data_IF_808022830785
#
_entry.id   IF_808022830785
#
_cell.length_a   1.000
_cell.length_b   1.000
_cell.length_c   1.000
_cell.angle_alpha   90.00
_cell.angle_beta   90.00
_cell.angle_gamma   90.00
#
_symmetry.space_group_name_H-M   'P 1'
#
loop_
_entity.id
_entity.type
_entity.pdbx_description
1 polymer ?
#
# COMPACT_ATOMS: atom_id res chain seq x y z
N UNK A 1 -92.11 -21.32 -23.06
CA UNK A 1 -91.08 -20.67 -21.66
C UNK A 1 -89.63 -21.46 -21.55
N UNK A 2 -88.59 -20.37 -21.99
CA UNK A 2 -87.45 -20.85 -21.93
C UNK A 2 -86.85 -20.43 -21.06
N UNK A 3 -85.85 -21.21 -20.16
CA UNK A 3 -84.74 -20.59 -19.41
C UNK A 3 -83.71 -20.21 -19.98
N UNK A 4 -83.19 -18.96 -19.59
CA UNK A 4 -81.67 -18.77 -19.68
C UNK A 4 -80.72 -19.16 -18.97
N UNK A 5 -79.31 -20.09 -19.77
CA UNK A 5 -78.68 -20.42 -19.06
C UNK A 5 -77.21 -19.52 -18.73
N UNK A 6 -77.65 -19.44 -17.01
CA UNK A 6 -76.14 -18.77 -16.79
C UNK A 6 -74.40 -19.07 -17.19
N UNK A 7 -73.97 -19.03 -17.95
CA UNK A 7 -72.65 -19.10 -18.52
C UNK A 7 -71.81 -18.46 -17.20
N UNK A 8 -70.90 -19.09 -16.41
CA UNK A 8 -70.00 -18.95 -15.28
C UNK A 8 -68.63 -19.06 -15.87
N UNK A 9 -67.77 -18.04 -16.73
CA UNK A 9 -66.52 -17.67 -17.03
C UNK A 9 -65.83 -17.81 -15.58
N UNK A 10 -65.20 -18.63 -15.45
CA UNK A 10 -63.86 -18.72 -14.29
C UNK A 10 -62.51 -18.04 -15.02
N UNK A 11 -62.45 -16.74 -14.70
CA UNK A 11 -60.78 -16.18 -14.54
C UNK A 11 -60.38 -17.25 -13.76
N UNK A 12 -59.22 -17.85 -14.30
CA UNK A 12 -57.83 -18.08 -13.72
C UNK A 12 -56.99 -17.14 -13.78
N UNK A 13 -56.53 -16.28 -13.12
CA UNK A 13 -55.84 -15.04 -12.89
C UNK A 13 -54.56 -15.90 -12.06
N UNK A 14 -53.14 -16.34 -13.39
CA UNK A 14 -52.43 -16.72 -13.21
C UNK A 14 -51.17 -15.56 -12.58
N UNK A 15 -51.08 -15.79 -11.27
CA UNK A 15 -50.06 -14.93 -10.68
C UNK A 15 -48.86 -15.29 -11.15
N UNK A 16 -47.94 -14.70 -12.31
CA UNK A 16 -46.33 -14.80 -12.40
C UNK A 16 -46.08 -14.55 -11.16
N UNK A 17 -45.10 -14.56 -10.11
CA UNK A 17 -44.53 -13.99 -9.16
C UNK A 17 -43.04 -14.19 -10.23
N UNK A 18 -42.86 -12.89 -10.34
CA UNK A 18 -41.79 -12.60 -10.83
C UNK A 18 -40.91 -12.58 -9.51
N UNK A 19 -40.44 -13.85 -9.45
CA UNK A 19 -38.58 -13.90 -8.50
C UNK A 19 -37.93 -13.19 -8.91
N UNK A 20 -37.98 -12.05 -8.77
CA UNK A 20 -36.34 -11.10 -9.00
C UNK A 20 -35.29 -12.33 -8.56
N UNK A 21 -34.59 -12.82 -9.08
CA UNK A 21 -33.87 -13.72 -8.62
C UNK A 21 -32.59 -12.18 -9.03
N UNK A 22 -32.37 -11.82 -8.35
CA UNK A 22 -30.93 -11.40 -8.08
C UNK A 22 -29.79 -12.37 -8.42
N UNK A 23 -29.14 -12.23 -9.98
CA UNK A 23 -28.11 -12.61 -9.85
C UNK A 23 -26.96 -11.98 -8.98
N UNK A 24 -27.02 -13.02 -8.30
CA UNK A 24 -25.64 -12.91 -7.51
C UNK A 24 -24.08 -12.71 -8.65
N UNK A 25 -23.94 -11.24 -8.56
CA UNK A 25 -22.53 -10.68 -9.36
C UNK A 25 -21.74 -11.69 -8.31
N UNK A 26 -21.42 -13.18 -8.91
CA UNK A 26 -20.22 -14.16 -8.81
C UNK A 26 -18.87 -12.70 -8.31
N UNK A 27 -18.52 -12.70 -7.39
CA UNK A 27 -17.46 -11.74 -6.88
C UNK A 27 -15.89 -12.48 -8.01
N UNK A 28 -15.24 -11.72 -8.75
CA UNK A 28 -14.66 -11.91 -9.62
C UNK A 28 -13.55 -11.91 -8.79
N UNK A 29 -12.84 -13.49 -8.88
CA UNK A 29 -11.47 -13.83 -8.13
C UNK A 29 -10.56 -14.20 -9.51
N UNK A 30 -9.17 -13.93 -9.18
CA UNK A 30 -7.90 -14.43 -9.83
C UNK A 30 -6.98 -14.14 -9.30
N UNK A 31 -6.11 -14.57 -9.98
CA UNK A 31 -4.38 -14.76 -9.94
C UNK A 31 -3.87 -14.32 -11.39
N UNK A 32 -2.62 -13.09 -10.98
CA UNK A 32 -2.41 -12.77 -12.17
C UNK A 32 -0.72 -12.20 -12.23
N UNK A 33 -0.18 -12.83 -12.63
CA UNK A 33 1.19 -12.29 -13.04
C UNK A 33 2.09 -11.42 -13.82
N UNK A 34 2.27 -10.38 -13.57
CA UNK A 34 3.29 -9.58 -14.39
C UNK A 34 4.53 -9.48 -14.37
N UNK A 35 5.49 -9.17 -15.84
CA UNK A 35 7.04 -9.72 -15.73
C UNK A 35 7.41 -10.08 -16.86
N UNK A 36 8.87 -10.22 -16.95
CA UNK A 36 9.37 -10.47 -18.12
C UNK A 36 10.79 -11.69 -17.47
N UNK A 37 12.13 -11.72 -17.73
CA UNK A 37 12.77 -12.75 -17.71
C UNK A 37 13.64 -12.22 -16.77
N UNK A 38 13.40 -11.13 -15.72
CA UNK A 38 14.10 -10.74 -14.90
C UNK A 38 13.75 -10.24 -13.71
N UNK A 39 14.19 -9.80 -13.08
CA UNK A 39 13.39 -8.95 -11.38
C UNK A 39 12.44 -7.70 -12.07
N UNK A 40 11.25 -8.31 -11.85
CA UNK A 40 10.21 -7.19 -11.96
C UNK A 40 8.62 -7.36 -10.51
N UNK A 41 8.89 -6.05 -9.69
CA UNK A 41 8.59 -6.17 -8.37
C UNK A 41 8.99 -4.61 -7.57
N UNK A 42 9.70 -4.88 -6.71
CA UNK A 42 10.03 -3.62 -6.30
C UNK A 42 8.47 -3.36 -4.82
N UNK A 43 8.67 -2.31 -4.17
CA UNK A 43 7.51 -1.74 -3.74
C UNK A 43 6.24 -0.95 -4.74
N UNK A 44 5.24 -2.18 -4.18
CA UNK A 44 4.29 -2.40 -4.85
C UNK A 44 3.35 -1.17 -4.40
N UNK A 45 2.20 -0.66 -4.75
CA UNK A 45 0.79 -0.17 -4.27
C UNK A 45 -0.34 -0.50 -5.78
N UNK A 46 -1.55 -0.82 -5.04
CA UNK A 46 -2.73 -1.33 -6.11
C UNK A 46 -3.66 -0.01 -5.47
N UNK A 47 -4.37 0.27 -6.77
CA UNK A 47 -5.50 1.10 -6.36
C UNK A 47 -6.75 0.20 -7.26
N UNK A 48 -8.05 -0.14 -6.61
CA UNK A 48 -9.32 -0.25 -7.59
C UNK A 48 -9.19 0.96 -8.16
N UNK A 49 -9.69 1.23 -9.68
CA UNK A 49 -9.48 2.47 -10.59
C UNK A 49 -11.41 2.63 -10.60
N UNK A 50 -11.69 3.96 -11.08
CA UNK A 50 -13.38 4.35 -11.42
C UNK A 50 -14.08 3.22 -12.43
N UNK A 51 -13.05 2.41 -12.80
CA UNK A 51 -13.83 1.71 -13.88
C UNK A 51 -13.64 0.64 -13.72
N UNK A 52 -13.79 -0.01 -12.55
CA UNK A 52 -13.40 -0.93 -11.81
C UNK A 52 -12.32 -1.95 -12.01
N UNK A 53 -11.66 -1.55 -12.65
CA UNK A 53 -10.04 -2.19 -13.07
C UNK A 53 -9.21 -1.76 -11.87
N UNK A 54 -7.73 -1.84 -12.33
CA UNK A 54 -6.59 -2.22 -11.02
C UNK A 54 -5.71 -0.92 -11.50
N UNK A 55 -5.18 -0.21 -11.05
CA UNK A 55 -3.82 0.47 -11.01
C UNK A 55 -2.53 0.15 -10.20
N UNK A 56 -1.32 -0.10 -10.74
CA UNK A 56 -0.35 -0.97 -10.08
C UNK A 56 0.86 -0.42 -10.41
N UNK A 57 1.65 -0.08 -9.48
CA UNK A 57 3.07 0.36 -9.62
C UNK A 57 3.60 -0.60 -9.07
N UNK A 58 4.96 -0.42 -9.92
CA UNK A 58 6.26 -1.04 -9.58
C UNK A 58 7.58 -1.07 -10.46
N UNK A 59 8.68 -1.89 -10.25
CA UNK A 59 9.75 -0.95 -10.79
C UNK A 59 10.30 -2.60 -12.02
N UNK A 60 10.54 -2.44 -12.98
CA UNK A 60 11.07 -3.49 -13.59
C UNK A 60 12.23 -3.24 -13.83
N UNK A 61 12.76 -4.32 -14.07
CA UNK A 61 14.43 -4.66 -15.16
C UNK A 61 14.59 -5.11 -16.44
N UNK A 62 12.63 -5.85 -16.79
CA UNK A 62 12.77 -6.36 -17.78
C UNK A 62 12.40 -5.44 -19.00
N UNK A 63 11.92 -4.50 -18.71
CA UNK A 63 11.30 -3.26 -19.62
C UNK A 63 11.89 -2.40 -19.39
N UNK A 64 11.73 -1.62 -20.34
CA UNK A 64 12.34 0.36 -20.38
C UNK A 64 13.57 0.29 -21.20
N UNK A 65 14.37 1.16 -20.73
CA UNK A 65 15.53 2.02 -21.02
C UNK A 65 16.91 1.80 -20.10
N UNK A 66 16.62 1.08 -18.72
CA UNK A 66 18.07 1.47 -17.71
C UNK A 66 18.15 0.19 -17.54
N UNK A 67 18.59 0.35 -15.52
CA UNK A 67 18.42 -0.80 -15.09
C UNK A 67 17.55 -1.35 -14.36
N UNK A 68 17.07 -0.12 -13.44
CA UNK A 68 15.30 -0.44 -12.58
C UNK A 68 14.39 0.88 -13.24
N UNK A 69 13.33 0.86 -14.00
CA UNK A 69 12.23 1.83 -14.62
C UNK A 69 11.50 1.73 -13.89
N UNK A 70 10.29 2.79 -13.86
CA UNK A 70 8.83 2.83 -13.14
C UNK A 70 8.09 1.70 -13.92
N UNK A 71 7.38 0.91 -13.71
CA UNK A 71 6.56 0.20 -14.29
C UNK A 71 4.92 0.14 -13.31
N UNK A 72 4.21 0.66 -14.55
CA UNK A 72 2.47 0.98 -14.30
C UNK A 72 2.10 0.11 -15.12
N UNK A 73 1.27 -0.42 -14.58
CA UNK A 73 0.47 -1.59 -15.59
C UNK A 73 -1.49 -1.34 -14.51
N UNK A 74 -2.36 -1.09 -16.02
CA UNK A 74 -3.48 -0.21 -15.92
C UNK A 74 -4.66 -1.90 -16.59
N UNK A 75 -5.08 -2.47 -15.40
CA UNK A 75 -6.22 -3.49 -15.97
C UNK A 75 -7.03 -3.82 -15.66
N UNK A 76 -8.26 -3.82 -16.26
CA UNK A 76 -9.83 -4.58 -16.49
C UNK A 76 -9.81 -5.12 -15.09
N UNK A 77 -10.78 -5.15 -14.72
CA UNK A 77 -11.77 -5.72 -13.61
C UNK A 77 -11.76 -7.07 -13.29
N UNK A 78 -11.32 -7.79 -14.64
CA UNK A 78 -10.88 -9.10 -14.63
C UNK A 78 -9.08 -9.28 -14.51
N UNK A 79 -8.84 -8.44 -13.96
CA UNK A 79 -6.84 -8.58 -14.16
C UNK A 79 -6.42 -8.79 -15.74
N UNK A 80 -7.16 -8.62 -16.66
CA UNK A 80 -6.09 -8.53 -17.61
C UNK A 80 -5.85 -6.70 -17.81
N UNK A 81 -4.29 -7.16 -18.31
CA UNK A 81 -3.87 -5.91 -18.98
C UNK A 81 -4.31 -4.88 -20.14
N UNK A 82 -4.83 -3.46 -19.85
CA UNK A 82 -5.63 -2.93 -20.52
C UNK A 82 -4.09 -1.76 -21.64
N UNK A 83 -3.32 -1.60 -20.17
CA UNK A 83 -1.62 -0.88 -21.02
C UNK A 83 -0.42 -0.90 -19.81
N UNK A 84 0.78 -0.94 -19.86
CA UNK A 84 1.87 -0.74 -19.09
C UNK A 84 2.92 -0.42 -19.69
N UNK A 85 2.65 0.80 -19.13
CA UNK A 85 3.99 2.11 -19.53
C UNK A 85 5.13 2.11 -18.57
N UNK A 86 6.44 2.20 -19.22
CA UNK A 86 7.93 2.48 -18.17
C UNK A 86 7.86 3.81 -18.03
N UNK A 87 8.63 4.31 -16.94
CA UNK A 87 9.39 5.61 -16.96
C UNK A 87 10.34 5.72 -16.39
N UNK A 88 11.00 6.19 -17.06
CA UNK A 88 12.65 5.86 -16.98
C UNK A 88 14.00 6.65 -17.63
N UNK A 89 14.86 7.00 -17.81
CA UNK A 89 16.17 6.72 -18.58
C UNK A 89 17.00 5.78 -18.37
N UNK A 90 18.65 5.70 -18.44
CA UNK A 90 19.39 5.11 -18.38
C UNK A 90 20.02 4.70 -17.03
N UNK A 91 19.26 5.45 -15.93
CA UNK A 91 19.87 4.54 -14.61
C UNK A 91 18.67 4.35 -13.76
N UNK A 92 18.86 4.27 -12.60
CA UNK A 92 17.88 3.34 -11.77
C UNK A 92 17.20 4.44 -11.73
N UNK A 93 15.72 3.77 -12.01
CA UNK A 93 14.52 4.94 -11.66
C UNK A 93 13.31 3.74 -10.77
N UNK A 94 12.76 3.82 -9.68
CA UNK A 94 11.74 3.42 -8.87
C UNK A 94 10.74 3.43 -8.84
N UNK A 95 9.42 3.15 -8.64
CA UNK A 95 8.07 3.49 -8.56
C UNK A 95 7.75 3.15 -7.05
N UNK A 96 6.84 3.66 -6.23
CA UNK A 96 6.68 3.26 -5.02
C UNK A 96 4.87 3.33 -4.69
N UNK A 97 4.43 5.16 -4.91
CA UNK A 97 3.06 5.28 -4.95
C UNK A 97 2.24 5.54 -5.94
N UNK A 98 1.26 5.05 -6.12
CA UNK A 98 0.44 5.56 -7.32
C UNK A 98 -1.04 5.96 -6.80
N UNK A 99 -1.58 6.87 -7.71
CA UNK A 99 -3.35 7.29 -6.87
C UNK A 99 -4.18 8.04 -8.07
N UNK A 100 -5.11 7.31 -8.50
CA UNK A 100 -5.88 7.86 -9.28
C UNK A 100 -6.66 9.40 -8.97
N UNK A 101 -6.54 10.08 -9.74
CA UNK A 101 -6.68 11.54 -9.48
C UNK A 101 -8.65 11.63 -9.54
N UNK A 102 -8.93 13.01 -8.53
CA UNK A 102 -10.47 13.08 -8.83
C UNK A 102 -10.82 13.25 -10.17
N UNK A 103 -9.60 13.70 -11.34
CA UNK A 103 -9.98 13.91 -12.75
C UNK A 103 -9.66 13.13 -13.80
N UNK A 104 -9.53 11.78 -13.38
CA UNK A 104 -9.87 10.26 -13.81
C UNK A 104 -8.17 9.98 -14.43
N UNK A 105 -7.13 11.48 -14.01
CA UNK A 105 -5.76 10.52 -14.77
C UNK A 105 -5.07 10.25 -13.01
N UNK A 106 -3.60 9.84 -13.38
CA UNK A 106 -3.29 8.98 -12.41
C UNK A 106 -1.61 9.86 -12.24
N UNK A 107 -1.63 10.32 -10.30
CA UNK A 107 -0.11 10.95 -10.13
C UNK A 107 0.72 9.65 -9.36
N UNK A 108 1.95 9.66 -9.27
CA UNK A 108 3.20 8.44 -9.28
C UNK A 108 3.74 9.20 -8.38
N UNK A 109 4.45 8.84 -7.72
CA UNK A 109 5.32 9.26 -7.12
C UNK A 109 6.38 8.05 -7.08
N UNK A 110 7.69 8.04 -7.13
CA UNK A 110 8.76 7.62 -7.71
C UNK A 110 10.53 8.11 -7.04
N UNK A 111 11.60 7.79 -7.41
CA UNK A 111 12.63 8.25 -7.58
C UNK A 111 13.51 7.68 -8.57
N UNK A 112 13.86 9.28 -9.16
CA UNK A 112 14.93 8.87 -9.88
C UNK A 112 16.44 9.14 -10.16
N UNK A 113 17.10 8.51 -10.64
CA UNK A 113 18.66 8.83 -10.91
C UNK A 113 19.34 9.30 -12.67
N UNK A 114 18.03 9.13 -12.81
CA UNK A 114 17.90 8.93 -14.61
C UNK A 114 17.59 10.65 -14.76
N UNK A 115 16.89 11.26 -14.19
CA UNK A 115 16.69 12.93 -14.25
C UNK A 115 16.92 13.58 -12.87
N UNK A 116 17.12 15.12 -12.94
CA UNK A 116 17.39 16.07 -11.93
C UNK A 116 19.06 16.32 -11.19
N UNK A 117 19.26 16.19 -10.74
CA UNK A 117 20.53 16.66 -9.83
C UNK A 117 21.27 15.75 -9.00
N UNK A 118 22.35 15.10 -9.47
CA UNK A 118 23.64 14.00 -8.76
C UNK A 118 22.95 13.26 -8.55
N UNK A 119 22.29 12.64 -7.37
CA UNK A 119 21.88 11.16 -6.38
C UNK A 119 20.61 10.54 -7.25
N UNK A 120 20.22 10.23 -6.15
CA UNK A 120 18.64 9.90 -6.62
C UNK A 120 17.52 11.19 -6.29
N UNK A 121 16.08 11.72 -7.05
CA UNK A 121 15.60 12.97 -7.03
C UNK A 121 14.11 12.38 -6.75
N UNK A 122 13.62 12.81 -5.66
CA UNK A 122 11.80 12.51 -5.67
C UNK A 122 11.61 12.89 -6.88
N UNK A 123 10.74 11.89 -7.51
CA UNK A 123 10.05 12.25 -8.77
C UNK A 123 8.28 12.15 -9.03
N UNK A 124 8.09 12.75 -9.53
CA UNK A 124 6.68 12.96 -9.69
C UNK A 124 6.07 13.32 -10.70
N UNK A 125 5.42 12.01 -11.38
CA UNK A 125 4.87 12.22 -12.37
C UNK A 125 3.30 12.10 -12.48
N UNK A 126 2.24 12.80 -13.50
CA UNK A 126 1.09 13.05 -13.95
C UNK A 126 1.05 12.05 -15.60
N UNK A 127 -0.22 11.43 -15.62
CA UNK A 127 -0.14 10.82 -16.57
C UNK A 127 -1.87 11.07 -16.80
N UNK A 128 -2.28 11.07 -18.54
CA UNK A 128 -3.54 10.82 -18.62
C UNK A 128 -4.69 9.31 -18.10
N UNK A 129 -5.63 9.01 -18.47
CA UNK A 129 -6.47 7.45 -18.20
C UNK A 129 -5.75 6.88 -19.16
N UNK A 130 -5.05 6.79 -20.11
CA UNK A 130 -4.54 6.21 -21.34
C UNK A 130 -3.35 5.47 -21.13
N UNK A 131 -2.71 6.13 -19.95
CA UNK A 131 -1.15 6.28 -19.72
C UNK A 131 -0.22 7.21 -20.43
N UNK A 132 -0.39 8.02 -20.86
CA UNK A 132 0.31 9.21 -21.48
C UNK A 132 0.69 10.19 -20.42
N UNK A 133 2.13 10.53 -20.07
CA UNK A 133 2.95 11.28 -19.56
C UNK A 133 2.37 12.94 -20.25
N UNK A 134 2.11 13.73 -18.95
CA UNK A 134 0.96 15.06 -18.82
C UNK A 134 2.13 15.75 -18.32
N UNK A 135 2.97 15.60 -17.29
CA UNK A 135 3.73 16.16 -16.82
C UNK A 135 4.68 15.48 -15.96
N UNK A 136 6.01 16.12 -15.34
CA UNK A 136 6.52 15.29 -14.44
C UNK A 136 7.38 16.26 -13.87
N UNK A 137 8.05 16.38 -12.43
CA UNK A 137 8.55 17.06 -11.56
C UNK A 137 9.47 16.68 -10.82
N UNK A 138 10.89 16.87 -10.80
CA UNK A 138 11.91 16.57 -9.56
C UNK A 138 12.02 17.47 -8.76
N UNK A 139 11.97 16.44 -7.62
CA UNK A 139 12.93 18.02 -5.98
C UNK A 139 13.59 16.49 -5.71
N UNK A 140 14.71 17.45 -5.54
CA UNK A 140 16.33 17.07 -5.12
C UNK A 140 17.47 18.08 -5.69
N UNK A 141 18.26 17.69 -4.30
CA UNK A 141 19.73 18.46 -5.13
C UNK A 141 20.51 17.33 -5.72
N UNK A 142 22.25 17.95 -5.01
CA UNK A 142 23.57 17.06 -4.98
C UNK A 142 23.31 15.44 -4.31
N UNK A 143 22.31 15.36 -3.38
CA UNK A 143 22.03 14.03 -2.29
C UNK A 143 21.37 13.03 -2.50
N UNK A 144 20.34 12.60 -2.30
CA UNK A 144 19.57 11.28 -1.88
C UNK A 144 18.04 11.62 -1.60
N UNK A 145 17.50 11.80 -2.67
CA UNK A 145 15.79 12.25 -2.06
C UNK A 145 15.07 10.85 -2.90
N UNK A 146 14.14 10.19 -2.12
CA UNK A 146 13.43 9.30 -2.35
C UNK A 146 12.02 9.37 -1.74
N UNK A 147 11.10 9.44 -3.31
CA UNK A 147 9.97 9.88 -2.87
C UNK A 147 9.13 8.39 -2.66
N UNK A 148 8.47 8.05 -1.65
CA UNK A 148 7.70 7.08 -1.14
C UNK A 148 6.19 6.76 -1.25
N UNK A 149 5.36 8.17 -0.76
CA UNK A 149 4.03 8.13 -0.56
C UNK A 149 3.70 9.47 -1.38
N UNK A 150 1.87 9.39 -1.86
CA UNK A 150 1.66 10.58 -2.33
C UNK A 150 0.40 10.70 -2.14
N UNK A 151 -0.75 11.43 -1.81
CA UNK A 151 -1.75 11.63 -1.25
C UNK A 151 -2.46 13.06 -2.35
N UNK A 152 -3.47 12.82 -3.15
CA UNK A 152 -3.99 14.11 -3.39
C UNK A 152 -4.69 14.64 -2.38
N UNK A 153 -4.53 15.92 -2.84
CA UNK A 153 -5.25 16.95 -2.03
C UNK A 153 -5.82 18.14 -2.56
N UNK A 154 -7.11 18.66 -1.73
CA UNK A 154 -8.07 19.78 -3.36
C UNK A 154 -7.44 20.44 -4.44
N UNK A 155 -6.16 20.82 -3.92
CA UNK A 155 -5.48 21.74 -4.57
C UNK A 155 -4.03 21.40 -5.18
N UNK A 156 -3.81 20.15 -5.44
CA UNK A 156 -2.41 19.48 -5.01
C UNK A 156 -2.41 18.18 -5.32
N UNK A 157 -1.11 18.13 -4.75
CA UNK A 157 -0.75 16.99 -3.62
C UNK A 157 0.64 16.69 -2.74
N UNK A 158 -0.09 16.09 -1.72
CA UNK A 158 1.01 16.10 -0.92
C UNK A 158 2.13 14.78 -0.76
N UNK A 159 3.47 14.95 -0.60
CA UNK A 159 4.52 13.73 -0.99
C UNK A 159 5.09 13.78 0.28
N UNK A 160 5.33 12.43 0.69
CA UNK A 160 6.40 12.06 1.49
C UNK A 160 7.48 11.74 0.82
N UNK A 161 9.11 11.90 1.59
CA UNK A 161 9.99 11.44 0.65
C UNK A 161 11.00 11.45 2.13
N UNK A 162 12.40 10.41 1.82
CA UNK A 162 13.85 10.55 2.08
C UNK A 162 14.13 11.44 2.18
N UNK A 163 14.75 12.88 2.95
CA UNK A 163 16.14 13.47 2.20
C UNK A 163 17.40 13.32 3.11
N UNK A 164 18.28 12.75 2.61
CA UNK A 164 20.07 11.93 2.64
C UNK A 164 20.66 13.64 2.95
N UNK A 165 21.27 14.28 4.16
CA UNK A 165 22.54 15.11 4.58
C UNK A 165 23.70 14.51 4.02
N UNK A 166 23.67 13.80 3.29
CA UNK A 166 25.53 12.80 3.48
C UNK A 166 25.24 11.62 2.35
N UNK A 167 25.96 12.68 1.28
CA UNK A 167 26.81 11.09 0.21
C UNK A 167 28.44 11.53 0.88
N UNK A 168 28.62 10.03 1.83
CA UNK A 168 30.27 9.83 1.50
C UNK A 168 31.00 10.46 2.41
N UNK A 169 31.04 11.35 3.11
CA UNK A 169 31.57 11.84 4.19
C UNK A 169 31.31 13.47 4.93
N UNK A 170 32.20 13.61 5.85
CA UNK A 170 31.94 12.81 7.41
C UNK A 170 31.00 13.46 8.28
N UNK A 171 30.59 14.59 8.42
CA UNK A 171 29.38 15.19 9.53
C UNK A 171 27.98 15.15 8.49
N UNK A 172 27.00 14.36 9.73
CA UNK A 172 25.58 14.48 9.32
C UNK A 172 25.29 15.93 10.15
N UNK A 173 24.16 16.64 9.20
CA UNK A 173 23.61 17.45 9.59
C UNK A 173 23.33 17.68 10.93
N UNK A 174 23.66 18.33 11.74
CA UNK A 174 23.62 18.55 13.33
C UNK A 174 22.45 18.54 14.21
N UNK A 175 21.52 19.12 13.10
CA UNK A 175 20.26 18.92 13.20
C UNK A 175 19.09 17.59 12.97
N UNK A 176 19.82 17.08 11.57
CA UNK A 176 18.48 15.61 11.25
C UNK A 176 19.54 14.45 11.03
N UNK A 177 20.61 14.43 11.60
CA UNK A 177 21.38 12.97 11.17
C UNK A 177 22.14 13.00 9.66
N UNK A 178 21.40 11.42 9.40
CA UNK A 178 22.14 11.38 7.99
C UNK A 178 20.92 11.37 6.99
N UNK A 179 19.84 10.78 8.05
CA UNK A 179 18.10 11.36 7.23
C UNK A 179 17.10 11.46 7.68
N UNK A 180 16.03 12.56 7.14
CA UNK A 180 15.18 12.53 7.67
C UNK A 180 13.79 12.48 6.81
N UNK A 181 12.47 12.67 7.29
CA UNK A 181 11.22 12.62 6.98
C UNK A 181 11.41 14.22 5.55
N UNK A 182 10.79 14.06 5.02
CA UNK A 182 10.85 15.21 4.16
C UNK A 182 9.42 15.10 3.37
N UNK A 183 8.55 15.88 3.76
CA UNK A 183 7.24 16.59 3.94
C UNK A 183 6.68 17.85 2.84
N UNK A 184 6.42 17.51 1.09
CA UNK A 184 6.29 18.57 0.14
C UNK A 184 4.73 18.58 -0.23
N UNK A 185 4.91 20.03 -0.08
CA UNK A 185 3.27 19.98 -1.18
C UNK A 185 3.66 21.14 -2.40
N UNK A 186 2.81 20.04 -3.37
CA UNK A 186 2.35 20.91 -4.45
C UNK A 186 0.91 21.50 -4.71
N UNK A 187 1.33 22.36 -5.80
CA UNK A 187 -0.38 22.25 -6.56
C UNK A 187 -0.76 21.46 -7.37
N UNK A 188 -1.52 21.51 -8.41
CA UNK A 188 -2.11 20.58 -8.92
C UNK A 188 -1.23 20.24 -10.38
N UNK A 189 -0.60 21.48 -10.35
CA UNK A 189 0.74 21.70 -12.21
C UNK A 189 2.05 20.80 -11.24
N UNK A 190 2.27 20.37 -9.99
CA UNK A 190 3.28 19.46 -9.52
C UNK A 190 4.48 20.76 -9.16
N UNK A 191 4.28 22.18 -9.15
CA UNK A 191 5.16 23.24 -8.54
C UNK A 191 4.83 23.54 -6.80
N UNK A 192 6.51 23.04 -6.48
CA UNK A 192 6.45 23.00 -5.02
C UNK A 192 5.85 24.24 -4.42
N UNK A 193 4.90 24.03 -3.27
CA UNK A 193 4.38 25.42 -2.69
C UNK A 193 4.97 25.46 -1.43
N UNK A 194 5.34 24.35 -0.76
CA UNK A 194 6.10 24.61 0.72
C UNK A 194 6.76 22.95 0.76
N UNK A 195 7.30 22.99 2.01
CA UNK A 195 7.87 21.55 2.13
C UNK A 195 7.95 22.16 3.74
N UNK A 196 8.49 20.69 4.60
CA UNK A 196 8.92 20.79 6.04
C UNK A 196 9.45 19.08 5.94
N UNK A 197 10.67 19.33 6.98
CA UNK A 197 11.59 18.45 7.21
C UNK A 197 11.31 17.79 8.73
N UNK A 198 11.21 16.43 9.23
CA UNK A 198 10.67 15.82 10.51
C UNK A 198 12.19 15.12 10.60
N UNK A 199 12.85 15.38 11.88
CA UNK A 199 14.10 14.24 12.11
C UNK A 199 14.26 14.66 13.59
N UNK A 200 15.46 13.99 14.34
CA UNK A 200 16.23 14.08 15.32
C UNK A 200 17.59 14.15 14.84
N UNK A 201 18.85 13.52 15.10
CA UNK A 201 20.17 13.56 15.08
C UNK A 201 21.09 12.42 14.68
N UNK A 202 20.19 11.35 14.47
CA UNK A 202 20.73 10.14 13.59
C UNK A 202 19.43 9.94 12.45
N UNK A 203 19.10 8.82 11.86
CA UNK A 203 18.36 8.48 10.40
C UNK A 203 17.19 8.42 11.02
N UNK A 204 16.15 8.84 10.05
CA UNK A 204 14.82 8.66 10.35
C UNK A 204 14.27 7.74 8.23
N UNK A 205 13.40 7.15 8.41
CA UNK A 205 12.84 6.42 7.32
C UNK A 205 11.50 6.60 6.72
N UNK A 206 11.18 7.29 6.02
CA UNK A 206 9.84 7.35 5.51
C UNK A 206 9.22 6.02 5.05
N UNK A 207 7.56 6.19 5.09
CA UNK A 207 7.07 4.93 4.66
C UNK A 207 5.75 5.28 4.29
N UNK A 208 5.29 6.06 5.25
CA UNK A 208 3.08 6.73 4.55
C UNK A 208 2.86 7.58 4.64
N UNK A 209 1.92 8.58 3.88
CA UNK A 209 1.42 9.51 4.78
C UNK A 209 0.11 9.36 3.77
N UNK A 210 -0.74 10.27 4.98
CA UNK A 210 -2.61 10.23 4.80
C UNK A 210 -2.61 11.90 4.75
N UNK A 211 -3.39 12.30 4.19
CA UNK A 211 -4.66 13.57 4.57
C UNK A 211 -5.19 12.74 5.63
N UNK A 212 -5.66 13.93 6.47
CA UNK A 212 -6.47 13.38 7.65
C UNK A 212 -7.69 14.16 7.71
N UNK A 213 -8.78 13.89 8.38
CA UNK A 213 -10.24 14.36 8.04
C UNK A 213 -10.17 16.01 8.68
N UNK A 214 -9.70 16.50 9.48
CA UNK A 214 -9.25 17.58 9.83
C UNK A 214 -8.50 18.72 8.95
N UNK A 215 -8.38 18.21 7.75
CA UNK A 215 -7.21 18.46 6.83
C UNK A 215 -5.78 18.74 7.07
N UNK A 216 -5.64 18.50 8.07
CA UNK A 216 -4.04 18.32 8.59
C UNK A 216 -3.22 16.76 7.73
N UNK A 217 -2.22 16.51 8.56
CA UNK A 217 -2.23 15.52 7.78
C UNK A 217 -1.19 14.31 8.71
N UNK A 218 -1.45 12.68 9.02
CA UNK A 218 -0.65 11.96 9.42
C UNK A 218 0.58 11.56 8.81
N UNK A 219 2.08 11.09 9.32
CA UNK A 219 2.78 10.93 8.91
C UNK A 219 3.58 9.73 9.47
N UNK A 220 3.97 8.33 8.64
CA UNK A 220 4.31 7.27 8.95
C UNK A 220 5.73 6.92 8.88
N UNK A 221 6.83 7.02 9.78
CA UNK A 221 7.85 6.35 9.39
C UNK A 221 8.67 5.84 10.18
N UNK A 222 9.85 5.49 10.54
CA UNK A 222 10.62 4.65 11.16
C UNK A 222 11.96 5.78 11.97
N UNK A 223 11.96 5.76 12.96
CA UNK A 223 12.95 6.62 13.67
C UNK A 223 14.17 5.66 14.58
N UNK A 224 15.56 6.21 14.41
CA UNK A 224 16.75 5.43 15.23
C UNK A 224 17.00 6.90 16.40
N UNK A 225 16.21 7.94 16.70
CA UNK A 225 16.65 9.36 17.26
C UNK A 225 15.58 9.30 18.64
N UNK A 226 14.91 8.52 17.89
CA UNK A 226 13.64 8.84 19.25
C UNK A 226 12.85 7.03 19.65
N UNK A 227 12.46 7.29 21.10
CA UNK A 227 11.97 6.09 21.30
C UNK A 227 13.00 5.29 21.76
N UNK A 228 12.59 3.75 21.94
CA UNK A 228 13.35 3.17 23.54
C UNK A 228 14.20 1.96 22.54
N UNK A 229 14.13 1.69 21.22
CA UNK A 229 15.43 0.60 21.01
C UNK A 229 16.14 0.78 19.96
N UNK A 230 16.75 0.64 19.03
CA UNK A 230 17.80 0.05 17.39
C UNK A 230 15.97 1.06 16.44
N UNK A 231 15.24 0.67 15.98
CA UNK A 231 14.27 1.47 15.23
C UNK A 231 12.77 1.14 15.91
N UNK A 232 12.20 2.37 15.98
CA UNK A 232 10.77 2.62 16.43
C UNK A 232 10.31 2.99 15.70
N UNK A 233 8.98 2.29 15.26
CA UNK A 233 7.72 3.25 14.25
C UNK A 233 7.18 4.53 14.71
N UNK A 234 7.57 5.71 13.79
CA UNK A 234 7.40 7.30 14.37
C UNK A 234 5.92 7.72 13.89
N UNK A 235 5.02 8.18 14.51
CA UNK A 235 3.83 8.91 14.12
C UNK A 235 3.99 10.04 14.04
N UNK A 236 3.49 11.19 13.19
CA UNK A 236 3.42 12.32 12.96
C UNK A 236 2.39 12.73 12.75
N UNK A 237 1.46 13.42 13.76
CA UNK A 237 0.36 14.53 13.11
C UNK A 237 0.77 15.83 12.98
N UNK A 238 0.40 16.48 11.82
CA UNK A 238 0.36 18.10 11.42
C UNK A 238 -0.78 18.56 10.91
N UNK A 239 -0.59 20.00 11.32
CA UNK A 239 -1.65 21.00 10.45
C UNK A 239 -1.62 20.62 9.36
N UNK A 240 -2.49 21.56 8.23
CA UNK A 240 -2.19 21.63 7.04
C UNK A 240 -1.63 22.49 6.43
N UNK A 241 -0.91 23.44 7.29
CA UNK A 241 0.22 23.70 6.78
C UNK A 241 2.25 22.70 7.30
N UNK A 242 1.86 21.68 7.55
CA UNK A 242 2.74 20.84 7.93
C UNK A 242 3.38 21.06 8.91
N UNK A 243 2.40 21.77 10.18
CA UNK A 243 3.57 21.96 11.43
C UNK A 243 2.74 21.14 12.42
N UNK A 244 3.66 20.33 12.78
CA UNK A 244 3.65 19.23 13.64
C UNK A 244 3.05 19.66 14.83
N UNK A 245 2.02 18.94 15.32
CA UNK A 245 1.05 19.01 16.40
C UNK A 245 1.47 18.10 17.67
N UNK A 246 1.34 16.95 17.04
CA UNK A 246 2.10 15.93 17.94
C UNK A 246 2.83 14.75 17.39
N UNK A 247 3.87 14.40 17.83
CA UNK A 247 4.50 12.62 17.00
C UNK A 247 4.51 11.91 18.31
N UNK A 248 4.69 10.63 18.14
CA UNK A 248 4.54 9.50 19.14
C UNK A 248 5.23 8.39 18.40
N UNK A 249 5.81 7.69 19.41
CA UNK A 249 6.85 6.55 19.21
C UNK A 249 6.18 5.12 19.32
N UNK A 250 6.31 4.04 18.84
CA UNK A 250 5.89 2.86 18.63
C UNK A 250 7.17 1.84 19.15
N UNK A 251 7.27 0.76 19.72
CA UNK A 251 8.52 0.07 20.11
C UNK A 251 8.98 -0.26 21.78
N UNK A 252 9.98 -0.99 21.19
CA UNK A 252 10.39 -1.93 22.12
C UNK A 252 11.99 -1.56 22.32
N UNK A 253 12.72 -3.04 23.18
CA UNK A 253 14.34 -2.34 22.71
C UNK A 253 14.76 -2.92 21.46
N UNK A 254 14.29 -3.68 20.52
CA UNK A 254 14.69 -3.93 19.82
C UNK A 254 14.12 -3.27 17.89
N UNK A 255 14.23 -3.76 17.45
CA UNK A 255 13.74 -3.21 15.75
C UNK A 255 12.44 -3.49 15.53
N UNK A 256 11.98 -2.16 15.59
CA UNK A 256 9.98 -2.43 15.44
C UNK A 256 9.86 -1.57 14.50
N UNK A 257 9.37 -1.91 13.41
CA UNK A 257 8.88 -1.14 11.98
C UNK A 257 7.42 -0.30 11.98
N UNK A 258 6.86 0.41 11.34
CA UNK A 258 5.87 1.03 10.60
C UNK A 258 5.72 0.91 9.29
N UNK A 259 5.01 0.43 8.64
CA UNK A 259 4.99 0.25 6.66
C UNK A 259 4.12 1.08 6.13
N UNK A 260 2.69 0.92 7.26
CA UNK A 260 1.29 1.76 6.58
C UNK A 260 0.57 2.13 7.41
N UNK A 261 0.12 3.73 7.16
CA UNK A 261 -0.76 4.08 8.52
C UNK A 261 -2.27 4.65 7.82
N UNK A 262 -3.48 4.41 7.95
CA UNK A 262 -4.34 4.85 7.57
C UNK A 262 -5.24 5.58 8.96
N UNK A 263 -6.16 6.62 8.66
CA UNK A 263 -6.71 7.17 9.64
C UNK A 263 -8.35 6.31 10.18
N UNK A 264 -8.69 6.03 10.98
CA UNK A 264 -9.69 5.48 11.02
C UNK A 264 -11.01 6.52 10.97
N UNK A 265 -12.54 5.55 11.29
CA UNK A 265 -13.51 6.01 10.57
C UNK A 265 -13.90 7.18 12.53
N UNK A 266 -13.31 6.18 13.60
CA UNK A 266 -13.20 7.13 14.77
C UNK A 266 -12.64 8.02 15.16
N UNK A 267 -11.99 8.14 13.61
CA UNK A 267 -10.77 9.51 14.03
C UNK A 267 -8.91 9.25 14.38
N UNK A 268 -9.16 7.59 15.23
CA UNK A 268 -7.93 7.32 15.59
C UNK A 268 -6.87 6.77 13.93
N UNK A 269 -5.81 6.12 14.63
CA UNK A 269 -5.14 5.48 13.69
C UNK A 269 -4.82 4.18 13.93
N UNK A 270 -4.45 3.42 12.47
CA UNK A 270 -4.22 2.38 12.30
C UNK A 270 -3.23 2.04 11.66
N UNK A 271 -1.89 1.30 12.72
CA UNK A 271 -0.56 1.08 11.91
C UNK A 271 -0.30 -0.18 11.81
N UNK A 272 0.20 -0.41 10.57
CA UNK A 272 1.24 -1.88 10.55
C UNK A 272 2.55 -1.80 10.36
N UNK A 273 2.93 -2.45 10.70
CA UNK A 273 4.20 -3.49 10.29
C UNK A 273 4.61 -4.21 10.76
N UNK A 274 5.93 -4.51 11.56
CA UNK A 274 6.52 -5.39 11.99
C UNK A 274 7.24 -5.09 13.36
N UNK A 275 7.15 -6.15 14.56
CA UNK A 275 8.26 -6.11 15.38
C UNK A 275 9.52 -7.04 16.23
N UNK A 276 10.16 -6.72 16.83
CA UNK A 276 11.42 -7.43 16.73
C UNK A 276 11.42 -7.65 18.30
N UNK A 277 10.62 -6.95 19.28
CA UNK A 277 10.26 -6.56 20.60
C UNK A 277 9.27 -7.26 21.57
N UNK A 278 8.31 -7.52 20.46
CA UNK A 278 7.50 -7.81 20.71
C UNK A 278 6.54 -9.37 20.01
N UNK A 279 6.04 -9.92 20.58
CA UNK A 279 5.62 -11.77 19.96
C UNK A 279 6.11 -12.66 20.29
N UNK A 280 5.64 -13.69 20.04
CA UNK A 280 5.91 -15.10 20.34
C UNK A 280 6.78 -15.77 20.96
N UNK A 281 7.98 -15.06 20.67
CA UNK A 281 9.50 -15.77 21.34
C UNK A 281 10.33 -14.24 20.94
N UNK A 282 10.07 -13.44 22.05
CA UNK A 282 10.78 -12.24 22.94
C UNK A 282 11.96 -12.71 23.81
N UNK A 283 12.49 -13.73 23.66
CA UNK A 283 13.74 -14.28 24.09
C UNK A 283 15.16 -13.22 24.23
N UNK A 284 14.84 -11.78 23.75
CA UNK A 284 16.32 -11.27 23.76
C UNK A 284 17.90 -11.48 23.31
N UNK A 285 17.44 -12.91 22.58
CA UNK A 285 18.81 -13.36 21.87
C UNK A 285 18.65 -12.62 19.92
N UNK A 286 19.80 -12.63 19.74
CA UNK A 286 20.19 -12.04 18.70
C UNK A 286 19.59 -13.13 17.55
N UNK A 287 18.80 -13.06 16.99
CA UNK A 287 18.10 -13.75 16.21
C UNK A 287 16.53 -14.16 16.60
N UNK A 288 15.55 -13.47 17.18
CA UNK A 288 14.06 -13.41 17.93
C UNK A 288 13.75 -13.27 16.48
N UNK A 289 12.04 -13.90 15.93
CA UNK A 289 11.36 -13.74 14.52
C UNK A 289 10.56 -12.70 15.22
N UNK A 290 10.65 -12.04 13.50
CA UNK A 290 10.10 -10.97 13.35
C UNK A 290 8.82 -11.51 13.53
N UNK A 291 7.44 -10.57 14.34
CA UNK A 291 6.19 -10.68 14.15
C UNK A 291 5.83 -9.32 13.55
N UNK A 292 4.68 -9.99 12.62
CA UNK A 292 4.23 -8.82 12.26
C UNK A 292 2.88 -8.21 12.97
N UNK A 293 3.07 -6.80 13.36
CA UNK A 293 2.63 -5.91 13.76
C UNK A 293 1.42 -5.16 13.83
N UNK A 294 0.26 -4.92 14.46
CA UNK A 294 -1.21 -3.87 14.46
C UNK A 294 -1.07 -2.91 15.50
N UNK A 295 -1.46 -2.01 15.19
CA UNK A 295 -1.60 -1.15 15.80
C UNK A 295 -2.85 -0.08 15.99
N UNK A 296 -3.77 -0.28 17.06
CA UNK A 296 -4.80 0.88 16.77
C UNK A 296 -4.39 1.86 18.02
N UNK A 297 -4.75 3.41 17.64
CA UNK A 297 -4.33 4.79 18.07
C UNK A 297 -5.96 5.76 18.56
N UNK A 298 -6.08 5.82 19.26
CA UNK A 298 -7.01 7.24 19.60
C UNK A 298 -6.54 8.21 18.30
N UNK A 299 -7.56 9.35 18.07
CA UNK A 299 -6.97 10.21 17.93
C UNK A 299 -5.66 11.22 17.91
N UNK A 300 -5.76 11.34 19.22
CA UNK A 300 -4.17 11.95 19.87
C UNK A 300 -3.04 11.02 19.88
N UNK A 301 -3.33 10.00 19.30
CA UNK A 301 -2.42 8.93 18.95
C UNK A 301 -1.87 8.03 20.13
N UNK A 302 -2.58 7.97 21.10
CA UNK A 302 -2.36 7.40 22.27
C UNK A 302 -2.60 5.65 21.79
N UNK A 303 -1.77 4.54 22.04
CA UNK A 303 -1.86 3.74 21.55
C UNK A 303 -3.46 2.84 22.83
N UNK A 304 -4.12 2.62 21.83
CA UNK A 304 -5.64 1.72 22.94
C UNK A 304 -5.19 0.16 22.90
N UNK A 305 -5.02 -0.19 21.69
CA UNK A 305 -4.49 -1.76 21.98
C UNK A 305 -3.59 -2.20 20.60
N UNK A 306 -2.53 -3.01 20.53
CA UNK A 306 -1.66 -3.62 19.80
C UNK A 306 -1.79 -4.80 19.90
N UNK A 307 -1.01 -5.69 18.42
CA UNK A 307 -1.64 -7.16 18.20
C UNK A 307 -0.22 -7.48 17.38
N UNK A 308 -0.05 -8.75 17.70
CA UNK A 308 0.86 -9.62 16.75
C UNK A 308 0.04 -10.69 16.31
N UNK A 309 1.04 -10.89 15.17
CA UNK A 309 0.94 -12.62 14.28
C UNK A 309 1.95 -12.70 13.85
N UNK A 310 2.34 -13.93 13.95
CA UNK A 310 3.43 -14.75 13.81
C UNK A 310 3.44 -16.37 13.77
N UNK A 311 4.36 -17.02 13.77
CA UNK A 311 5.01 -18.24 13.98
C UNK A 311 6.30 -17.95 14.59
N UNK A 312 7.06 -18.99 14.14
CA UNK A 312 8.44 -19.02 15.14
C UNK A 312 9.80 -18.70 14.19
N UNK A 313 8.89 -18.17 12.52
CA UNK A 313 9.87 -17.39 11.75
C UNK A 313 9.85 -15.94 11.46
N UNK A 314 10.01 -15.06 10.45
CA UNK A 314 10.16 -13.69 10.10
C UNK A 314 8.72 -14.06 9.85
N UNK A 315 7.78 -12.87 10.16
CA UNK A 315 6.62 -12.53 9.54
C UNK A 315 6.42 -10.95 9.22
N UNK A 316 5.58 -10.17 8.53
CA UNK A 316 5.53 -8.75 8.43
C UNK A 316 4.72 -7.90 7.63
N UNK A 317 4.02 -7.10 8.41
CA UNK A 317 3.02 -6.83 7.78
C UNK A 317 3.32 -5.25 6.57
N UNK A 318 2.41 -5.07 5.88
CA UNK A 318 3.66 -4.20 4.56
C UNK A 318 2.28 -3.24 4.75
N UNK A 319 0.53 -3.41 4.63
CA UNK A 319 -0.51 -2.34 4.20
C UNK A 319 -1.80 -3.35 5.02
N UNK A 320 -2.26 -2.50 5.40
CA UNK A 320 -3.52 -2.23 6.19
C UNK A 320 -4.83 -1.23 5.69
N UNK A 321 -6.10 -1.62 5.69
CA UNK A 321 -7.14 -0.81 5.42
C UNK A 321 -8.13 -1.84 6.26
N UNK A 322 -9.38 -0.28 6.86
CA UNK A 322 -10.27 -0.47 7.54
C UNK A 322 -11.21 -1.00 6.77
N UNK A 323 -12.08 -2.13 7.11
CA UNK A 323 -13.14 -2.90 6.15
C UNK A 323 -14.54 -2.03 6.20
N UNK A 324 -15.22 -2.08 5.57
CA UNK A 324 -16.67 -1.90 5.66
C UNK A 324 -17.67 -2.14 6.45
N UNK A 325 -16.92 -3.21 7.59
CA UNK A 325 -17.46 -4.02 8.13
C UNK A 325 -17.30 -3.66 9.76
N UNK A 326 -16.25 -2.60 9.60
CA UNK A 326 -15.78 -1.93 10.58
C UNK A 326 -14.41 -3.05 11.16
N UNK A 327 -13.79 -4.21 10.87
CA UNK A 327 -12.72 -4.97 10.98
C UNK A 327 -11.41 -3.90 9.91
N UNK A 328 -10.73 -5.55 9.88
CA UNK A 328 -9.25 -4.81 9.12
C UNK A 328 -9.11 -5.87 7.82
N UNK A 329 -8.58 -5.26 7.40
CA UNK A 329 -7.86 -5.95 5.83
C UNK A 329 -6.35 -5.80 6.42
N UNK A 330 -5.58 -7.02 6.27
CA UNK A 330 -4.00 -6.50 6.18
C UNK A 330 -3.14 -7.52 5.62
N UNK A 331 -2.44 -7.49 4.59
CA UNK A 331 -1.38 -7.66 3.81
C UNK A 331 0.06 -8.01 3.91
N UNK A 332 0.75 -8.81 3.90
CA UNK A 332 2.32 -8.60 4.27
C UNK A 332 3.16 -10.43 3.60
N UNK A 333 3.73 -10.88 4.07
CA UNK A 333 4.71 -12.23 4.02
C UNK A 333 4.65 -12.90 5.37
N UNK A 334 4.62 -13.85 5.36
CA UNK A 334 5.02 -15.25 6.31
C UNK A 334 6.24 -15.96 6.06
N UNK A 335 7.09 -16.50 6.80
CA UNK A 335 8.41 -17.53 6.69
C UNK A 335 7.90 -18.53 7.60
N UNK A 336 6.47 -18.43 8.68
CA UNK A 336 5.68 -19.16 9.27
C UNK A 336 4.60 -20.05 8.89
N UNK A 337 4.07 -19.47 7.95
CA UNK A 337 3.21 -20.26 7.58
C UNK A 337 3.13 -20.58 6.01
N UNK A 338 2.52 -21.45 5.37
CA UNK A 338 2.50 -21.75 3.49
C UNK A 338 3.60 -22.76 2.99
N UNK A 339 3.61 -22.50 1.85
CA UNK A 339 4.65 -23.39 1.56
C UNK A 339 5.98 -22.95 0.94
N UNK A 340 7.54 -23.58 1.21
CA UNK A 340 8.49 -23.08 0.49
C UNK A 340 8.97 -22.05 1.79
N UNK A 341 9.39 -20.99 1.05
CA UNK A 341 10.31 -19.79 1.61
C UNK A 341 9.26 -19.00 2.14
N UNK A 342 9.31 -17.78 1.99
CA UNK A 342 8.21 -16.80 2.08
C UNK A 342 6.56 -16.86 1.14
N UNK A 343 5.59 -16.78 2.12
CA UNK A 343 4.41 -16.29 1.11
C UNK A 343 3.81 -15.56 1.41
N UNK A 344 2.80 -14.83 0.62
CA UNK A 344 1.52 -13.83 0.77
C UNK A 344 1.00 -14.05 2.22
N UNK A 345 0.81 -13.37 3.12
CA UNK A 345 -0.40 -13.51 3.99
C UNK A 345 -1.45 -12.08 4.16
N UNK A 346 -2.20 -12.97 4.09
CA UNK A 346 -3.55 -12.11 3.93
C UNK A 346 -4.48 -12.09 5.21
N UNK A 347 -4.90 -11.05 5.97
CA UNK A 347 -5.27 -11.31 7.44
C UNK A 347 -6.46 -10.54 7.64
N UNK A 348 -7.65 -10.93 7.79
CA UNK A 348 -8.99 -10.28 8.36
C UNK A 348 -8.97 -10.35 9.98
N UNK A 349 -9.39 -9.03 10.46
CA UNK A 349 -9.54 -8.85 12.01
C UNK A 349 -11.26 -8.53 11.65
N UNK A 350 -12.07 -8.31 13.01
CA UNK A 350 -12.80 -7.66 13.59
C UNK A 350 -12.12 -6.41 13.68
N UNK A 351 -12.36 -5.45 15.01
CA UNK A 351 -12.68 -3.74 14.68
C UNK A 351 -11.89 -3.79 16.35
N UNK A 352 -11.64 -4.94 17.06
CA UNK A 352 -10.79 -5.17 18.15
C UNK A 352 -9.54 -5.90 17.83
N UNK A 353 -9.17 -6.08 16.69
CA UNK A 353 -8.15 -6.60 15.81
C UNK A 353 -7.74 -8.23 16.00
N UNK A 354 -8.81 -8.80 16.69
CA UNK A 354 -9.06 -10.07 16.73
C UNK A 354 -9.43 -11.05 15.32
N UNK A 355 -8.16 -11.81 14.69
CA UNK A 355 -8.50 -12.63 13.91
C UNK A 355 -9.32 -13.06 13.48
N UNK A 356 -10.27 -12.94 12.40
CA UNK A 356 -11.53 -14.05 12.05
C UNK A 356 -11.12 -14.99 10.98
N UNK A 357 -9.81 -14.72 10.10
CA UNK A 357 -9.63 -15.80 9.28
C UNK A 357 -8.40 -14.89 8.61
N UNK A 358 -7.30 -15.85 8.41
CA UNK A 358 -6.40 -15.73 7.58
C UNK A 358 -5.83 -16.58 6.49
N UNK A 359 -5.16 -16.21 5.13
CA UNK A 359 -4.83 -17.18 3.90
C UNK A 359 -3.56 -16.52 3.34
N UNK A 360 -2.68 -18.01 2.97
CA UNK A 360 -1.72 -17.63 2.84
C UNK A 360 -1.72 -17.88 1.30
N UNK A 361 -0.82 -17.26 0.15
CA UNK A 361 -0.63 -17.82 -1.30
C UNK A 361 0.54 -17.71 -1.38
N UNK A 362 1.01 -18.55 -2.26
CA UNK A 362 2.86 -18.63 -2.40
C UNK A 362 3.13 -20.34 -2.92
N UNK A 363 4.16 -20.35 -3.33
CA UNK A 363 4.74 -21.41 -4.01
C UNK A 363 5.79 -22.19 -3.23
N UNK A 364 7.00 -22.48 -3.64
CA UNK A 364 8.05 -22.77 -3.44
C UNK A 364 9.34 -21.64 -3.10
N UNK A 365 9.06 -20.50 -3.97
CA UNK A 365 10.25 -19.63 -3.40
C UNK A 365 9.38 -18.64 -2.86
N UNK A 366 10.23 -17.41 -2.87
CA UNK A 366 9.74 -15.82 -2.10
C UNK A 366 8.57 -15.40 -2.92
N UNK A 367 7.46 -14.85 -2.19
CA UNK A 367 5.94 -14.70 -2.46
C UNK A 367 5.77 -13.51 -1.57
N UNK A 368 5.24 -12.13 -1.54
CA UNK A 368 5.23 -11.59 -0.31
C UNK A 368 3.97 -10.80 -1.01
N UNK A 369 2.86 -10.10 -0.20
CA UNK A 369 1.88 -8.92 0.05
C UNK A 369 2.64 -7.71 -0.33
N UNK A 370 2.57 -6.42 -0.38
CA UNK A 370 2.96 -5.03 -0.64
C UNK A 370 1.51 -4.23 -0.11
N UNK A 371 0.63 -4.19 -1.17
CA UNK A 371 -0.53 -3.68 -0.89
C UNK A 371 -1.50 -3.82 -1.25
N UNK A 372 -2.70 -3.91 0.14
CA UNK A 372 -4.00 -4.72 -0.17
C UNK A 372 -5.46 -3.46 -0.03
N UNK A 373 -6.20 -3.41 -0.78
CA UNK A 373 -7.27 -2.33 -0.91
C UNK A 373 -8.47 -3.76 -0.58
N UNK A 374 -9.57 -3.43 -0.15
CA UNK A 374 -11.52 -3.69 -0.28
C UNK A 374 -11.37 -2.95 -1.41
N UNK A 375 -12.35 -4.09 -1.84
CA UNK A 375 -12.77 -3.58 -3.88
C UNK A 375 -14.61 -3.69 -3.37
N UNK A 376 -15.13 -2.98 -4.58
CA UNK A 376 -16.65 -2.29 -4.70
C UNK A 376 -17.26 -3.62 -4.50
N UNK A 377 -17.05 -5.04 -4.39
CA UNK A 377 -17.61 -6.25 -4.46
C UNK A 377 -17.45 -6.97 -3.23
N UNK A 378 -16.90 -5.83 -2.33
CA UNK A 378 -16.39 -6.88 -1.00
C UNK A 378 -15.45 -7.44 -0.99
N UNK A 379 -14.91 -8.02 -1.73
CA UNK A 379 -13.92 -8.53 -1.65
C UNK A 379 -12.21 -8.05 -1.63
N UNK A 380 -11.32 -8.51 -2.00
CA UNK A 380 -9.95 -7.52 -1.28
C UNK A 380 -9.16 -8.04 -2.93
N UNK A 381 -8.22 -6.81 -3.36
CA UNK A 381 -7.17 -6.70 -4.22
C UNK A 381 -5.85 -6.43 -3.84
N UNK A 382 -4.80 -7.41 -4.12
CA UNK A 382 -3.34 -7.59 -3.64
C UNK A 382 -2.58 -7.67 -4.12
N UNK A 383 -1.51 -6.61 -4.32
CA UNK A 383 -0.09 -6.30 -5.20
C UNK A 383 0.41 -6.88 -4.14
N UNK A 384 1.49 -8.13 -4.91
CA UNK A 384 2.83 -8.84 -4.18
C UNK A 384 3.93 -8.65 -5.19
N UNK A 385 4.64 -9.34 -4.80
CA UNK A 385 5.99 -10.29 -5.74
C UNK A 385 5.81 -11.60 -5.67
N UNK A 386 6.12 -12.77 -6.77
CA UNK A 386 5.97 -13.63 -6.57
C UNK A 386 7.36 -14.11 -7.14
N UNK A 387 8.47 -14.96 -7.04
CA UNK A 387 9.22 -16.03 -7.41
C UNK A 387 9.07 -17.59 -7.67
N UNK A 388 7.54 -17.62 -7.58
CA UNK A 388 7.14 -19.19 -7.36
C UNK A 388 6.46 -19.05 -8.86
N UNK A 389 5.99 -18.17 -9.47
CA UNK A 389 5.13 -18.39 -10.38
C UNK A 389 5.72 -17.05 -11.16
N UNK A 390 5.40 -16.93 -12.87
CA UNK A 390 5.14 -16.09 -14.16
C UNK A 390 6.80 -16.65 -14.36
N UNK A 391 7.15 -15.71 -15.29
CA UNK A 391 8.11 -15.70 -16.29
C UNK A 391 9.75 -15.31 -15.73
N UNK A 392 10.68 -16.42 -15.24
CA UNK A 392 11.61 -15.91 -14.64
C UNK A 392 11.99 -15.70 -13.45
N UNK A 393 12.00 -14.23 -13.08
CA UNK A 393 12.78 -13.91 -11.97
C UNK A 393 12.05 -13.50 -10.72
N UNK A 394 11.69 -12.53 -10.15
CA UNK A 394 10.77 -12.49 -9.28
C UNK A 394 9.84 -11.22 -10.40
N UNK A 395 7.92 -11.94 -10.28
CA UNK A 395 7.26 -10.85 -11.03
C UNK A 395 5.93 -10.05 -10.14
N UNK A 396 5.82 -9.49 -10.35
CA UNK A 396 4.69 -8.77 -10.19
C UNK A 396 3.65 -9.54 -9.77
N UNK A 397 2.81 -10.04 -8.83
CA UNK A 397 1.80 -10.77 -8.62
C UNK A 397 0.31 -10.13 -8.26
N UNK A 398 -0.63 -10.18 -9.02
CA UNK A 398 -1.88 -9.58 -8.60
C UNK A 398 -3.01 -10.63 -8.08
N UNK A 399 -3.42 -10.09 -6.97
CA UNK A 399 -4.11 -11.47 -6.32
C UNK A 399 -5.86 -11.01 -5.98
N UNK A 400 -6.83 -11.32 -6.96
CA UNK A 400 -8.25 -11.02 -6.41
C UNK A 400 -8.60 -11.98 -5.80
N UNK A 401 -9.24 -11.63 -4.31
CA UNK A 401 -10.59 -12.95 -3.91
C UNK A 401 -11.41 -12.01 -3.38
N UNK A 402 -12.36 -13.25 -3.01
CA UNK A 402 -13.60 -13.09 -2.72
C UNK A 402 -13.67 -12.21 -1.27
N UNK A 403 -14.71 -12.12 -0.60
CA UNK A 403 -15.05 -11.40 0.79
C UNK A 403 -14.00 -12.53 2.00
N UNK A 404 -14.48 -13.96 1.28
CA UNK A 404 -13.71 -14.64 2.80
C UNK A 404 -12.21 -15.23 2.55
N UNK A 405 -11.80 -14.68 1.20
CA UNK A 405 -10.04 -14.46 1.04
C UNK A 405 -9.78 -15.20 0.17
N UNK A 406 -10.91 -16.49 -0.48
CA UNK A 406 -10.79 -17.14 -1.43
C UNK A 406 -10.48 -16.73 -2.72
N UNK A 407 -9.16 -17.22 -3.76
CA UNK A 407 -9.42 -17.02 -5.10
C UNK A 407 -9.14 -18.29 -5.70
N UNK A 408 -8.77 -18.15 -6.90
CA UNK A 408 -8.18 -18.82 -7.91
C UNK A 408 -6.81 -19.22 -7.83
N UNK A 409 -6.64 -20.70 -7.60
CA UNK A 409 -4.70 -20.90 -7.88
C UNK A 409 -4.24 -20.37 -8.98
N UNK A 410 -3.12 -20.05 -9.18
CA UNK A 410 -2.11 -19.46 -10.25
C UNK A 410 -2.00 -20.38 -11.09
N UNK A 411 -2.80 -19.91 -12.62
CA UNK A 411 -2.93 -20.90 -13.90
C UNK A 411 -4.30 -21.59 -13.68
N UNK A 412 -5.20 -21.48 -13.35
CA UNK A 412 -6.53 -21.83 -13.25
C UNK A 412 -7.73 -20.78 -13.92
#
# INVERSE_FOLDING_TARGET
>A
MKKPYLLFCILFLIYWSCEDTKEEESTMIFSKTFGGSLYDGGFLSVQQTTDDGYIIIGTTVSFGNGNDDIWLIKTDSRGNEDWCPTFGGSEDDRGYSVQQTTDGCYVIVGTTKSYGNGGFDTWLIKIDSKGNKLWDQTFGDELYEIGKSIYEISDGFIILAEISFFDGFPQPDPKYGHRALWLIQTDSDGNKEWDQIYGGNLTEYADCVQQTADGGYIILGTTTSYGNGEYDAWLIKTDSQGNEEWNKTFGGSDTDKGHHVEQTIDGGFLIVGYTDSFGNDSSGVWGTPRDFWLIKTDPEGNEIWSKTFGGSNYDAGNSVQQTTDGGYIITGYTYSYGNGESDVWLIKTDSQGREEWNKTFGGSNYDGGRSVQQTTDGGYIIAGHTGSFGNGGTDIWLIKTDSEGNTVPYGE
#
